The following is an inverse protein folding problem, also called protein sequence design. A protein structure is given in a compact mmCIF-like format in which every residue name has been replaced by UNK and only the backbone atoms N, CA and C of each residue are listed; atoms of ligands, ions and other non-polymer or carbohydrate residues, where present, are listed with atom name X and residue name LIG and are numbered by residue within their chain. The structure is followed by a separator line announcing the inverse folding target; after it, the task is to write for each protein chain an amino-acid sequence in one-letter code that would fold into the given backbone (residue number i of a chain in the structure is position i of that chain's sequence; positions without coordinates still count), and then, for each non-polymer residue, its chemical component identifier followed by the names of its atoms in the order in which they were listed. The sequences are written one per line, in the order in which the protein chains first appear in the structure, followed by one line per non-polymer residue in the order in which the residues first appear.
data_IF_515611846827
#
_entry.id   IF_515611846827
#
_cell.length_a   1.000
_cell.length_b   1.000
_cell.length_c   1.000
_cell.angle_alpha   90.00
_cell.angle_beta   90.00
_cell.angle_gamma   90.00
#
_symmetry.space_group_name_H-M   'P 1'
#
loop_
_entity.id
_entity.type
_entity.pdbx_description
1 polymer ?
#
# COMPACT_ATOMS: atom_id res chain seq x y z
N UNK A 1 -23.34 21.76 3.20
CA UNK A 1 -23.41 20.81 2.97
C UNK A 1 -22.32 20.16 3.44
N UNK A 2 -22.03 19.27 4.13
CA UNK A 2 -20.31 17.87 4.25
C UNK A 2 -20.43 17.51 3.14
N UNK A 3 -19.23 17.29 2.86
CA UNK A 3 -18.70 17.18 1.51
C UNK A 3 -18.47 15.59 1.99
N UNK A 4 -18.99 15.12 1.29
CA UNK A 4 -18.83 13.19 1.79
C UNK A 4 -17.57 13.18 0.56
N UNK A 5 -16.45 12.95 1.44
CA UNK A 5 -15.44 12.17 0.97
C UNK A 5 -15.67 10.83 0.52
N UNK A 6 -15.85 10.62 -0.73
CA UNK A 6 -16.24 9.06 -1.48
C UNK A 6 -14.80 8.54 -0.93
N UNK A 7 -15.71 8.16 -0.21
CA UNK A 7 -14.65 6.31 0.61
C UNK A 7 -14.46 5.49 -0.62
N UNK A 8 -13.31 5.45 -1.03
CA UNK A 8 -13.01 4.84 -2.05
C UNK A 8 -13.50 3.40 -1.96
N UNK A 9 -14.10 2.97 -2.67
CA UNK A 9 -14.74 1.47 -2.53
C UNK A 9 -14.08 0.40 -3.00
N UNK A 10 -12.59 0.63 -2.91
CA UNK A 10 -11.54 -0.11 -2.73
C UNK A 10 -10.00 0.17 -2.32
N UNK A 11 -9.93 -0.32 -1.36
CA UNK A 11 -8.93 0.12 -0.74
C UNK A 11 -7.35 -0.87 -1.47
N UNK A 12 -6.13 -0.09 -1.37
CA UNK A 12 -5.02 -0.60 -2.32
C UNK A 12 -4.37 -1.41 -1.57
N UNK A 13 -5.02 -3.24 -1.83
CA UNK A 13 -4.48 -4.15 -0.79
C UNK A 13 -4.21 -5.71 -1.40
N UNK A 14 -3.28 -6.40 -1.19
CA UNK A 14 -3.06 -7.76 -2.67
C UNK A 14 -4.24 -8.06 -2.89
N UNK A 15 -3.90 -8.82 -3.59
CA UNK A 15 -4.95 -9.27 -4.83
C UNK A 15 -5.50 -10.62 -4.58
N UNK A 16 -5.09 -10.96 -3.79
CA UNK A 16 -5.33 -12.44 -2.94
C UNK A 16 -5.99 -12.35 -1.79
N UNK A 17 -6.59 -10.96 -0.94
CA UNK A 17 -6.80 -10.84 0.49
C UNK A 17 -8.09 -10.64 0.42
N UNK A 18 -9.06 -12.08 0.86
CA UNK A 18 -10.16 -12.75 1.08
C UNK A 18 -11.01 -12.34 2.48
N UNK A 19 -10.03 -11.67 3.35
CA UNK A 19 -10.66 -11.22 4.66
C UNK A 19 -10.57 -9.57 4.29
N UNK A 20 -11.28 -9.34 5.05
CA UNK A 20 -11.66 -6.99 5.63
C UNK A 20 -10.29 -6.53 5.85
N UNK A 21 -9.73 -5.60 5.79
CA UNK A 21 -8.55 -5.17 5.93
C UNK A 21 -8.63 -4.73 7.49
N UNK A 22 -7.59 -5.56 8.40
CA UNK A 22 -7.42 -5.18 9.70
C UNK A 22 -7.00 -3.60 9.91
N UNK A 23 -5.93 -3.00 9.30
CA UNK A 23 -5.14 -1.58 8.95
C UNK A 23 -5.62 -1.19 8.03
N UNK A 24 -6.62 -0.54 7.80
CA UNK A 24 -7.10 0.60 6.92
C UNK A 24 -6.23 1.84 6.84
N UNK A 25 -5.52 2.53 5.95
CA UNK A 25 -4.68 4.00 6.40
C UNK A 25 -5.67 5.12 5.23
N UNK A 26 -6.15 5.88 5.47
CA UNK A 26 -6.71 6.96 4.64
C UNK A 26 -5.76 8.26 4.60
N UNK A 27 -4.94 8.32 3.25
CA UNK A 27 -4.41 9.80 3.15
C UNK A 27 -4.97 10.33 1.62
N UNK A 28 -4.94 11.64 2.04
CA UNK A 28 -5.37 12.55 0.41
C UNK A 28 -3.49 12.49 0.11
N UNK A 29 -3.38 11.44 -1.59
CA UNK A 29 -1.93 11.84 -2.49
C UNK A 29 -2.65 11.49 -3.64
N UNK A 30 -1.77 11.30 -4.29
CA UNK A 30 -1.74 11.32 -5.80
C UNK A 30 -0.86 9.75 -6.32
N UNK A 31 -1.54 9.20 -6.64
CA UNK A 31 -0.58 7.57 -7.46
C UNK A 31 0.18 8.00 -8.70
N UNK A 32 0.96 7.30 -9.33
CA UNK A 32 1.75 7.74 -10.46
C UNK A 32 0.27 7.41 -11.79
N UNK A 33 -0.14 6.53 -11.63
CA UNK A 33 -1.46 6.14 -12.26
C UNK A 33 -2.82 7.14 -12.14
N UNK A 34 -2.94 8.08 -11.32
CA UNK A 34 -3.75 8.83 -11.19
C UNK A 34 -3.43 10.75 -11.84
N UNK A 35 -4.43 11.11 -12.08
CA UNK A 35 -4.45 12.62 -12.55
C UNK A 35 -4.40 13.26 -11.45
N UNK A 36 -4.54 13.20 -10.33
CA UNK A 36 -5.26 14.42 -9.86
C UNK A 36 -5.08 13.77 -8.67
N UNK A 37 -5.30 14.36 -7.34
CA UNK A 37 -4.86 14.30 -5.31
C UNK A 37 -6.31 13.61 -5.16
N UNK A 38 -6.31 12.19 -4.52
CA UNK A 38 -7.04 11.99 -4.18
C UNK A 38 -7.32 10.99 -2.90
N UNK A 39 -8.49 11.01 -2.04
CA UNK A 39 -8.74 10.16 -0.84
C UNK A 39 -7.99 9.08 -1.45
N UNK A 40 -6.89 8.20 -0.77
CA UNK A 40 -6.33 6.85 -0.96
C UNK A 40 -6.79 6.30 -0.05
N UNK A 41 -7.66 4.78 -0.12
CA UNK A 41 -7.63 3.78 1.18
C UNK A 41 -6.42 2.66 0.81
N UNK A 42 -5.43 2.47 2.08
CA UNK A 42 -4.45 1.72 1.85
C UNK A 42 -4.24 0.49 3.08
N UNK A 43 -3.89 -0.36 2.52
CA UNK A 43 -4.29 -1.70 3.70
C UNK A 43 -2.76 -1.96 4.26
N UNK A 44 -2.25 -1.44 5.32
CA UNK A 44 -1.19 -1.37 5.99
C UNK A 44 -0.51 -2.61 6.10
N UNK A 45 -1.32 -3.77 6.79
CA UNK A 45 -1.22 -5.25 6.98
C UNK A 45 -0.21 -6.15 5.54
N UNK A 46 -0.91 -5.32 4.56
CA UNK A 46 -0.45 -6.13 3.14
C UNK A 46 1.16 -5.93 2.71
N UNK A 47 1.42 -4.07 2.91
CA UNK A 47 2.44 -3.76 2.87
C UNK A 47 3.40 -4.34 3.88
N UNK A 48 3.12 -4.79 5.53
CA UNK A 48 3.71 -4.88 6.19
C UNK A 48 5.40 -5.81 6.21
N UNK A 49 4.94 -7.21 5.38
CA UNK A 49 6.77 -7.42 4.56
C UNK A 49 7.48 -6.53 4.41
N UNK A 50 7.14 -5.56 3.42
CA UNK A 50 8.02 -4.81 2.85
C UNK A 50 8.41 -3.76 3.54
N UNK A 51 7.67 -3.56 4.82
CA UNK A 51 8.37 -1.97 5.48
C UNK A 51 9.09 -2.99 6.88
N UNK A 52 9.42 -3.99 7.38
CA UNK A 52 9.75 -4.45 7.76
C UNK A 52 11.71 -4.18 7.96
N UNK A 53 12.24 -4.21 8.79
CA UNK A 53 13.94 -4.36 9.01
C UNK A 53 14.25 -5.59 8.82
N UNK A 54 15.27 -6.42 7.76
CA UNK A 54 15.63 -7.56 7.77
C UNK A 54 16.69 -7.83 8.45
N UNK A 55 16.58 -8.19 9.37
CA UNK A 55 18.05 -9.05 10.22
C UNK A 55 19.29 -9.91 9.62
N UNK A 56 18.52 -10.71 8.61
CA UNK A 56 19.63 -11.61 7.99
C UNK A 56 19.14 -11.96 6.56
N UNK A 57 19.90 -13.10 5.85
CA UNK A 57 19.92 -12.79 4.53
C UNK A 57 18.54 -13.35 3.58
N UNK A 58 18.35 -14.68 4.34
CA UNK A 58 17.26 -15.40 4.32
C UNK A 58 16.12 -14.37 3.97
N UNK A 59 15.30 -13.64 5.34
CA UNK A 59 14.58 -12.29 5.30
C UNK A 59 14.50 -11.22 3.76
N UNK A 60 15.64 -10.56 3.52
CA UNK A 60 16.44 -10.34 2.55
C UNK A 60 15.63 -11.01 1.02
N UNK A 61 15.58 -11.95 1.53
CA UNK A 61 15.38 -12.50 -0.07
C UNK A 61 13.75 -12.78 -0.17
N UNK A 62 13.42 -13.09 1.12
CA UNK A 62 11.89 -13.41 1.08
C UNK A 62 10.70 -12.02 0.86
N UNK A 63 11.99 -10.55 1.33
CA UNK A 63 11.24 -9.41 0.98
C UNK A 63 11.60 -9.27 -0.30
N UNK A 64 12.46 -9.25 -0.90
CA UNK A 64 12.79 -9.04 -2.64
C UNK A 64 11.77 -9.82 -3.25
N UNK A 65 11.52 -10.92 -2.91
CA UNK A 65 10.85 -11.67 -3.66
C UNK A 65 9.04 -11.15 -3.81
N UNK A 66 8.87 -10.52 -2.54
CA UNK A 66 7.70 -10.27 -2.08
C UNK A 66 7.15 -9.10 -2.97
N UNK A 67 8.58 -8.07 -2.91
CA UNK A 67 8.57 -6.81 -3.02
C UNK A 67 8.38 -6.80 -4.75
N UNK A 68 8.88 -7.98 -5.30
CA UNK A 68 8.41 -7.89 -7.32
C UNK A 68 7.47 -8.54 -7.53
N UNK A 69 6.67 -9.30 -6.11
CA UNK A 69 5.14 -9.38 -6.54
C UNK A 69 4.34 -8.58 -6.55
N UNK A 70 4.74 -7.51 -5.98
CA UNK A 70 3.66 -6.27 -5.24
C UNK A 70 4.22 -5.07 -6.72
N UNK A 71 5.53 -5.43 -7.22
CA UNK A 71 5.39 -4.46 -8.77
C UNK A 71 5.07 -4.83 -9.79
N UNK A 72 4.79 -6.31 -9.71
CA UNK A 72 3.88 -6.44 -10.84
C UNK A 72 2.26 -6.10 -10.58
N UNK A 73 2.05 -6.30 -9.62
CA UNK A 73 0.60 -5.86 -8.88
C UNK A 73 -0.01 -4.84 -8.90
N UNK A 74 1.35 -3.57 -8.41
CA UNK A 74 1.24 -2.12 -8.67
C UNK A 74 1.86 -1.21 -9.57
N UNK A 75 2.82 -2.17 -10.05
CA UNK A 75 3.95 -1.12 -11.06
C UNK A 75 4.20 0.05 -10.23
N UNK A 76 4.14 1.25 -10.94
CA UNK A 76 4.86 2.74 -10.75
C UNK A 76 4.39 3.28 -9.57
N UNK A 77 3.19 2.70 -8.84
CA UNK A 77 2.24 3.27 -7.63
C UNK A 77 3.55 2.52 -6.32
N UNK A 78 3.95 1.15 -6.59
CA UNK A 78 4.10 0.62 -5.45
C UNK A 78 5.44 1.97 -4.61
N UNK A 79 6.29 2.31 -5.49
CA UNK A 79 7.16 3.26 -4.58
C UNK A 79 6.35 4.36 -3.28
N UNK A 80 5.53 4.95 -3.79
CA UNK A 80 4.17 5.91 -3.75
C UNK A 80 3.72 5.34 -1.89
N UNK A 81 2.94 4.34 -2.17
CA UNK A 81 2.47 3.69 -1.76
C UNK A 81 3.47 3.19 -0.65
N UNK A 82 4.55 3.08 -0.79
CA UNK A 82 5.34 2.63 0.35
C UNK A 82 5.92 3.51 1.18
N UNK A 83 6.13 4.57 0.11
CA UNK A 83 6.37 6.07 0.84
C UNK A 83 5.38 6.37 1.61
N UNK A 84 3.75 6.81 1.39
CA UNK A 84 2.79 6.96 2.43
C UNK A 84 2.72 6.17 3.35
N UNK A 85 3.42 4.89 3.63
CA UNK A 85 3.30 3.95 4.56
C UNK A 85 4.72 4.14 5.84
N UNK A 86 5.29 4.28 4.60
CA UNK A 86 7.07 4.71 5.76
C UNK A 86 6.72 6.18 6.39
N UNK A 87 5.87 7.47 6.22
CA UNK A 87 5.63 8.47 6.62
C UNK A 87 5.05 8.34 7.68
N UNK A 88 4.47 7.41 8.11
CA UNK A 88 3.40 7.03 9.49
C UNK A 88 4.38 6.45 10.67
N UNK A 89 5.60 6.04 10.29
CA UNK A 89 6.49 5.85 11.72
C UNK A 89 7.42 6.95 12.22
#
# INVERSE_FOLDING_TARGET
MPAQAAVPQQCIQAKNRIKACPHQLYRADKLPSQSNIQLLCICISDFEPLLRQTDGDQQKIEQNMTRRQFEVQFGEDLPVILAILKRQR
#
